data_IF_959763465630
#
_entry.id   IF_959763465630
#
_cell.length_a   1.000
_cell.length_b   1.000
_cell.length_c   1.000
_cell.angle_alpha   90.00
_cell.angle_beta   90.00
_cell.angle_gamma   90.00
#
_symmetry.space_group_name_H-M   'P 1'
#
loop_
_entity.id
_entity.type
_entity.pdbx_description
1 polymer ?
#
# COMPACT_ATOMS: atom_id res chain seq x y z
N UNK A 1 65.37 8.68 0.39
CA UNK A 1 64.08 7.43 0.23
C UNK A 1 63.07 7.84 0.79
N UNK A 2 62.07 8.43 0.22
CA UNK A 2 60.58 8.95 0.48
C UNK A 2 59.64 8.08 -0.16
N UNK A 3 58.89 7.35 1.31
CA UNK A 3 58.21 6.07 0.78
C UNK A 3 56.55 6.94 0.90
N UNK A 4 56.04 7.16 -0.30
CA UNK A 4 54.68 7.74 -0.59
C UNK A 4 53.94 6.44 -0.33
N UNK A 5 52.78 6.30 0.54
CA UNK A 5 51.72 5.46 1.29
C UNK A 5 50.84 6.44 0.36
N UNK A 6 50.19 5.84 -0.72
CA UNK A 6 48.91 5.82 -1.64
C UNK A 6 47.77 5.29 -1.02
N UNK A 7 47.00 5.86 -0.25
CA UNK A 7 46.01 5.12 0.27
C UNK A 7 44.66 5.72 -1.03
N UNK A 8 44.39 4.55 -1.55
CA UNK A 8 43.75 4.45 -2.13
C UNK A 8 42.22 4.04 -1.58
N UNK A 9 40.99 5.34 -1.39
CA UNK A 9 40.22 5.42 -0.83
C UNK A 9 39.06 4.52 -1.99
N UNK A 10 39.00 2.99 -2.05
CA UNK A 10 37.78 2.20 -3.12
C UNK A 10 36.49 3.14 -2.33
N UNK A 11 36.32 3.93 -3.53
CA UNK A 11 34.91 4.73 -3.39
C UNK A 11 33.88 3.42 -3.83
N UNK A 12 33.25 2.11 -3.39
CA UNK A 12 32.35 1.52 -4.09
C UNK A 12 31.02 2.26 -4.16
N UNK A 13 30.88 2.07 -5.49
CA UNK A 13 30.11 2.79 -6.27
C UNK A 13 28.94 1.10 -6.20
N UNK A 14 28.17 1.26 -5.32
CA UNK A 14 27.22 0.27 -5.45
C UNK A 14 26.13 0.11 -6.09
N UNK A 15 26.78 -1.42 -7.08
CA UNK A 15 25.38 -1.30 -8.39
C UNK A 15 24.41 -1.04 -8.30
N UNK A 16 23.39 -0.35 -8.40
CA UNK A 16 21.96 -0.22 -8.03
C UNK A 16 21.27 -1.65 -8.69
N UNK A 17 21.00 -2.64 -8.65
CA UNK A 17 20.25 -3.43 -9.06
C UNK A 17 18.72 -2.98 -10.13
N UNK A 18 18.99 -3.11 -11.28
CA UNK A 18 17.80 -3.03 -11.89
C UNK A 18 16.43 -3.42 -11.14
N UNK A 19 15.40 -2.95 -11.44
CA UNK A 19 13.81 -3.60 -10.91
C UNK A 19 13.58 -4.67 -10.43
N UNK A 20 14.10 -5.41 -12.00
CA UNK A 20 13.64 -6.88 -12.72
C UNK A 20 14.62 -8.06 -11.30
N UNK A 21 16.16 -7.16 -11.73
CA UNK A 21 17.16 -8.23 -11.09
C UNK A 21 16.34 -8.04 -9.76
N UNK A 22 16.29 -7.06 -8.73
CA UNK A 22 16.23 -6.60 -7.09
C UNK A 22 14.81 -7.91 -6.79
N UNK A 23 13.94 -8.00 -8.13
CA UNK A 23 12.53 -8.44 -7.99
C UNK A 23 12.67 -10.22 -8.22
N UNK A 24 13.92 -10.82 -8.60
CA UNK A 24 13.66 -11.98 -9.00
C UNK A 24 14.89 -12.75 -7.52
N UNK A 25 15.61 -11.61 -6.99
CA UNK A 25 16.23 -12.16 -5.73
C UNK A 25 15.72 -12.78 -4.78
N UNK A 26 16.09 -14.05 -4.37
CA UNK A 26 15.07 -14.86 -3.11
C UNK A 26 15.24 -13.68 -1.66
N UNK A 27 14.36 -13.93 -1.50
CA UNK A 27 14.68 -13.13 0.23
C UNK A 27 15.30 -14.18 0.96
N UNK A 28 16.24 -14.21 2.22
CA UNK A 28 16.93 -15.29 2.79
C UNK A 28 16.36 -15.45 3.69
N UNK A 29 16.63 -16.94 4.66
CA UNK A 29 15.74 -17.29 5.34
C UNK A 29 16.25 -16.61 6.60
N UNK A 30 17.34 -16.25 6.94
CA UNK A 30 17.19 -15.58 7.84
C UNK A 30 16.34 -14.23 8.57
N UNK A 31 16.42 -13.51 6.90
CA UNK A 31 15.25 -12.07 7.14
C UNK A 31 13.95 -12.58 6.94
N UNK A 32 13.57 -14.05 6.72
CA UNK A 32 12.04 -13.77 6.90
C UNK A 32 11.76 -13.75 8.35
N UNK A 33 12.72 -14.57 9.40
CA UNK A 33 12.45 -14.17 10.60
C UNK A 33 12.76 -13.01 11.61
N UNK A 34 13.44 -11.89 10.81
CA UNK A 34 13.31 -10.72 10.99
C UNK A 34 12.07 -9.94 11.67
N UNK A 35 12.35 -8.93 13.09
CA UNK A 35 11.40 -8.25 13.24
C UNK A 35 12.28 -7.19 13.48
N UNK A 36 10.86 -6.24 14.51
CA UNK A 36 11.51 -4.84 14.53
C UNK A 36 12.26 -4.36 13.99
N UNK A 37 12.88 -3.59 14.59
CA UNK A 37 14.46 -2.74 14.30
C UNK A 37 15.47 -3.77 13.22
N UNK A 38 15.60 -4.71 13.79
CA UNK A 38 16.83 -5.23 12.49
C UNK A 38 15.69 -5.69 11.26
N UNK A 39 14.62 -6.07 11.14
CA UNK A 39 13.57 -6.25 9.69
C UNK A 39 13.97 -4.84 9.48
N UNK A 40 13.67 -3.65 9.97
CA UNK A 40 13.74 -2.17 9.12
C UNK A 40 15.04 -1.84 8.78
N UNK A 41 16.09 -2.42 9.57
CA UNK A 41 17.57 -2.38 9.11
C UNK A 41 18.22 -3.26 8.01
N UNK A 42 17.47 -4.14 7.82
CA UNK A 42 17.62 -5.10 6.45
C UNK A 42 16.87 -4.28 5.79
N UNK A 43 15.85 -4.15 5.59
CA UNK A 43 15.37 -3.53 4.48
C UNK A 43 15.80 -2.24 3.88
N UNK A 44 16.00 -1.37 4.62
CA UNK A 44 16.43 -0.31 4.52
C UNK A 44 18.22 -0.53 3.84
N UNK A 45 18.91 -1.46 4.55
CA UNK A 45 20.06 -1.94 3.30
C UNK A 45 19.86 -2.37 2.21
N UNK A 46 19.08 -3.31 1.89
CA UNK A 46 18.56 -3.66 0.72
C UNK A 46 17.86 -3.44 -0.24
N UNK A 47 16.85 -1.79 -0.02
CA UNK A 47 16.52 -1.58 -0.96
C UNK A 47 16.73 0.26 -0.89
N UNK A 48 16.76 0.75 -1.94
CA UNK A 48 16.74 2.70 -1.72
C UNK A 48 15.37 3.47 -1.72
N UNK A 49 14.26 2.64 -2.26
CA UNK A 49 12.86 3.06 -3.45
C UNK A 49 12.58 3.37 -1.94
N UNK A 50 12.20 3.29 -0.33
CA UNK A 50 11.20 3.80 0.53
C UNK A 50 12.60 3.54 1.97
N UNK A 51 11.92 4.39 2.66
CA UNK A 51 12.80 4.30 4.10
C UNK A 51 11.71 3.75 5.72
N UNK A 52 12.12 2.70 5.58
CA UNK A 52 11.66 1.87 6.89
C UNK A 52 11.73 2.93 7.90
N UNK A 53 10.45 2.57 8.86
CA UNK A 53 11.37 3.58 10.41
C UNK A 53 10.46 2.11 11.31
N UNK A 54 10.96 2.21 12.52
CA UNK A 54 10.63 0.98 13.61
C UNK A 54 9.82 1.62 14.58
N UNK A 55 8.85 1.28 14.77
CA UNK A 55 7.92 1.86 16.19
C UNK A 55 7.24 0.81 17.10
N UNK A 56 7.64 0.70 18.28
CA UNK A 56 7.09 -0.15 18.63
C UNK A 56 5.53 -0.29 19.27
N UNK A 57 5.09 1.03 19.53
CA UNK A 57 3.68 1.63 19.94
C UNK A 57 3.07 1.63 18.50
N UNK A 58 3.30 2.06 17.39
CA UNK A 58 3.00 2.17 16.20
C UNK A 58 2.38 0.69 15.68
N UNK A 59 3.95 -0.28 15.46
CA UNK A 59 3.41 -1.79 15.73
C UNK A 59 2.35 -1.83 16.86
N UNK A 60 2.62 -2.05 17.73
CA UNK A 60 1.22 -2.66 18.14
C UNK A 60 0.12 -2.03 18.25
N UNK A 61 0.15 -0.38 17.60
CA UNK A 61 -1.33 -0.26 17.31
C UNK A 61 -1.50 -0.50 15.84
N UNK A 62 -0.96 -0.78 15.22
CA UNK A 62 -1.29 -1.53 13.74
C UNK A 62 -1.90 -2.90 13.84
N UNK A 63 -1.35 -3.31 14.58
CA UNK A 63 -1.54 -5.42 14.43
C UNK A 63 -2.62 -5.61 15.63
N UNK A 64 -3.13 -4.13 16.58
CA UNK A 64 -4.34 -4.80 17.33
C UNK A 64 -5.63 -3.99 16.24
N UNK A 65 -5.69 -3.48 14.90
CA UNK A 65 -6.56 -2.88 14.44
C UNK A 65 -6.77 -3.57 13.45
N UNK A 66 -5.79 -3.74 12.60
CA UNK A 66 -5.85 -4.46 11.31
C UNK A 66 -6.39 -6.20 11.11
N UNK A 67 -7.45 -6.06 10.16
CA UNK A 67 -7.78 -7.44 9.99
C UNK A 67 -6.87 -8.41 9.81
N UNK A 68 -7.39 -9.89 10.23
CA UNK A 68 -6.30 -10.83 10.02
C UNK A 68 -6.61 -11.48 8.46
N UNK A 69 -5.19 -11.63 7.95
CA UNK A 69 -4.92 -11.73 6.85
C UNK A 69 -5.58 -13.31 5.95
N UNK A 70 -6.32 -14.37 7.20
CA UNK A 70 -7.33 -15.13 6.38
C UNK A 70 -8.34 -15.10 6.14
N UNK A 71 -8.69 -13.77 5.99
CA UNK A 71 -10.20 -13.15 5.24
C UNK A 71 -9.83 -12.91 4.47
N UNK A 72 -8.69 -12.79 3.77
CA UNK A 72 -8.49 -11.93 2.90
C UNK A 72 -8.81 -13.00 1.75
N UNK A 73 -9.83 -12.89 0.16
CA UNK A 73 -9.90 -13.85 -0.74
C UNK A 73 -9.05 -13.71 -2.42
N UNK A 74 -8.08 -14.94 -2.77
CA UNK A 74 -7.80 -14.32 -3.90
C UNK A 74 -8.69 -14.12 -5.09
N UNK A 75 -9.13 -12.87 -5.89
CA UNK A 75 -9.64 -12.64 -7.06
C UNK A 75 -9.39 -14.28 -8.22
N UNK A 76 -10.48 -14.55 -8.35
CA UNK A 76 -10.37 -15.04 -9.39
C UNK A 76 -10.37 -14.65 -10.87
N UNK A 77 -9.18 -15.27 -11.98
CA UNK A 77 -9.03 -14.44 -12.65
C UNK A 77 -9.87 -14.37 -13.72
N UNK A 78 -11.10 -15.37 -13.83
CA UNK A 78 -12.34 -15.03 -14.52
C UNK A 78 -12.83 -13.72 -14.19
N UNK A 79 -12.25 -13.21 -13.05
CA UNK A 79 -13.41 -12.23 -12.18
C UNK A 79 -13.28 -10.60 -12.91
N UNK A 80 -11.93 -10.91 -13.56
CA UNK A 80 -11.02 -9.85 -14.06
C UNK A 80 -11.33 -9.52 -15.51
N UNK A 81 -11.72 -8.60 -16.05
CA UNK A 81 -12.18 -8.42 -16.91
C UNK A 81 -10.68 -7.27 -17.73
N UNK A 82 -10.47 -8.28 -18.81
CA UNK A 82 -9.64 -7.77 -19.88
C UNK A 82 -10.03 -6.51 -20.63
N UNK A 83 -10.14 -5.37 -20.58
CA UNK A 83 -10.39 -4.30 -21.03
C UNK A 83 -9.33 -3.63 -22.16
N UNK A 84 -9.98 -4.04 -23.53
CA UNK A 84 -8.94 -3.95 -24.26
C UNK A 84 -9.37 -2.36 -24.93
N UNK A 85 -8.65 -1.38 -23.98
CA UNK A 85 -8.99 -0.28 -24.36
C UNK A 85 -7.78 0.59 -25.60
N UNK A 86 -9.10 0.92 -26.55
CA UNK A 86 -7.92 1.78 -27.91
C UNK A 86 -7.58 3.26 -27.36
N UNK A 87 -7.15 3.36 -26.34
CA UNK A 87 -6.88 4.89 -25.55
C UNK A 87 -5.50 4.58 -25.02
N UNK A 88 -4.20 5.22 -25.08
CA UNK A 88 -3.59 5.96 -24.87
C UNK A 88 -3.46 6.33 -23.26
N UNK A 89 -2.85 5.12 -22.45
CA UNK A 89 -2.83 5.34 -20.81
C UNK A 89 -2.16 6.84 -20.35
N UNK A 90 -1.72 7.78 -19.54
CA UNK A 90 -0.72 8.87 -19.59
C UNK A 90 -0.14 8.31 -18.76
N UNK A 91 1.31 8.84 -18.67
CA UNK A 91 2.54 8.45 -17.79
C UNK A 91 2.02 8.33 -16.18
N UNK A 92 1.15 9.45 -15.74
CA UNK A 92 1.01 9.91 -14.48
C UNK A 92 -0.74 10.21 -14.21
N UNK A 93 -1.37 9.02 -13.10
CA UNK A 93 -2.56 9.93 -12.91
C UNK A 93 -2.70 10.07 -11.48
N UNK A 94 -3.57 11.13 -11.15
CA UNK A 94 -4.25 11.19 -9.92
C UNK A 94 -5.37 11.67 -10.24
N UNK A 95 -6.20 10.69 -9.00
CA UNK A 95 -7.87 10.89 -9.32
C UNK A 95 -8.12 12.25 -8.45
N UNK A 96 -7.71 12.86 -7.55
CA UNK A 96 -7.39 14.11 -6.64
C UNK A 96 -7.33 14.87 -7.69
N UNK A 97 -6.63 15.12 -8.74
CA UNK A 97 -6.67 16.42 -9.85
C UNK A 97 -7.52 16.28 -10.73
N UNK A 98 -7.92 14.73 -11.56
CA UNK A 98 -8.92 14.51 -12.26
C UNK A 98 -10.37 15.13 -12.32
N UNK A 99 -10.66 14.72 -10.75
CA UNK A 99 -11.98 14.82 -10.47
C UNK A 99 -12.14 15.81 -8.79
N UNK A 100 -11.21 17.22 -9.13
CA UNK A 100 -10.98 17.86 -7.98
C UNK A 100 -12.18 18.60 -7.49
N UNK A 101 -13.44 18.66 -7.97
CA UNK A 101 -14.76 18.44 -7.33
C UNK A 101 -15.34 17.73 -6.16
N UNK A 102 -14.51 16.20 -6.43
CA UNK A 102 -14.91 15.17 -5.25
C UNK A 102 -13.99 15.19 -4.50
N UNK A 103 -14.38 15.92 -3.29
CA UNK A 103 -13.49 16.15 -2.13
C UNK A 103 -13.67 14.46 -2.05
N UNK A 104 -14.26 13.72 -1.63
CA UNK A 104 -14.14 12.12 -1.03
C UNK A 104 -13.00 11.56 -1.09
N UNK A 105 -12.42 12.00 -2.80
CA UNK A 105 -11.15 10.98 -2.94
C UNK A 105 -9.73 11.66 -2.29
N UNK A 106 -9.86 13.15 -1.65
CA UNK A 106 -9.46 13.53 -0.63
C UNK A 106 -9.02 13.20 0.74
N UNK A 107 -10.32 12.21 1.16
CA UNK A 107 -10.59 12.62 2.53
C UNK A 107 -10.12 11.08 3.19
N UNK A 108 -9.23 11.12 4.03
CA UNK A 108 -8.65 9.82 4.44
C UNK A 108 -9.80 9.49 5.82
N UNK A 109 -10.37 8.58 5.96
CA UNK A 109 -11.12 7.89 7.03
C UNK A 109 -10.42 7.10 7.66
N UNK A 110 -10.58 7.11 9.21
CA UNK A 110 -9.97 5.94 9.84
C UNK A 110 -10.98 5.11 10.75
N UNK A 111 -10.35 3.90 10.86
CA UNK A 111 -11.05 2.45 10.87
C UNK A 111 -11.14 2.39 12.47
N UNK A 112 -10.72 3.41 13.19
CA UNK A 112 -10.48 3.50 14.95
C UNK A 112 -10.23 1.83 14.98
N UNK A 113 -10.60 1.76 16.33
CA UNK A 113 -9.73 0.38 16.64
C UNK A 113 -10.43 -0.81 16.64
N UNK A 114 -10.92 -1.02 15.54
CA UNK A 114 -11.90 -2.28 14.37
C UNK A 114 -11.02 -2.72 13.38
N UNK A 115 -11.37 -3.86 13.09
CA UNK A 115 -11.02 -4.83 11.88
C UNK A 115 -11.58 -4.18 10.83
N UNK A 116 -12.44 -2.97 10.63
CA UNK A 116 -13.19 -2.59 9.31
C UNK A 116 -12.88 -1.61 8.20
N UNK A 117 -11.41 -2.07 8.15
CA UNK A 117 -10.51 -1.80 7.17
C UNK A 117 -11.40 -2.15 5.40
N UNK A 118 -11.79 -3.57 5.29
CA UNK A 118 -12.66 -3.93 4.41
C UNK A 118 -14.04 -2.85 3.92
N UNK A 119 -14.30 -2.53 5.02
CA UNK A 119 -16.35 -1.60 5.07
C UNK A 119 -15.52 -0.32 4.96
N UNK A 120 -14.33 0.64 5.56
CA UNK A 120 -14.15 1.92 5.21
C UNK A 120 -13.19 1.93 3.94
N UNK A 121 -12.67 1.23 3.36
CA UNK A 121 -12.10 1.08 2.02
C UNK A 121 -13.25 0.90 1.41
N UNK A 122 -13.90 0.30 0.99
CA UNK A 122 -15.16 -0.28 0.34
C UNK A 122 -16.15 1.19 0.06
N UNK A 123 -16.50 1.69 1.46
CA UNK A 123 -17.19 2.55 1.27
C UNK A 123 -16.59 4.26 0.98
N UNK A 124 -15.65 4.25 1.41
CA UNK A 124 -14.56 5.38 0.49
C UNK A 124 -14.44 5.17 -0.96
N UNK A 125 -14.70 4.36 -1.49
CA UNK A 125 -14.47 4.36 -2.69
C UNK A 125 -15.38 4.46 -4.14
N UNK A 126 -16.53 3.52 -3.20
CA UNK A 126 -17.79 3.92 -3.44
C UNK A 126 -18.77 5.12 -3.36
N UNK A 127 -18.16 6.32 -2.25
CA UNK A 127 -18.45 7.64 -2.19
C UNK A 127 -17.64 8.12 -3.51
N UNK A 128 -16.86 7.92 -3.71
CA UNK A 128 -15.67 8.48 -4.88
C UNK A 128 -16.45 8.05 -6.02
N UNK A 129 -16.66 7.40 -6.84
CA UNK A 129 -17.21 6.56 -7.78
C UNK A 129 -18.90 7.24 -7.87
N UNK A 130 -19.74 7.31 -6.74
CA UNK A 130 -20.84 8.11 -6.82
C UNK A 130 -20.49 9.58 -7.26
N UNK A 131 -19.54 9.85 -6.70
CA UNK A 131 -19.30 11.65 -7.51
C UNK A 131 -19.27 11.98 -8.57
N UNK A 132 -18.28 10.88 -9.08
CA UNK A 132 -17.56 10.73 -10.32
C UNK A 132 -18.84 10.54 -11.43
N UNK A 133 -19.45 9.64 -11.10
CA UNK A 133 -20.72 9.04 -11.91
C UNK A 133 -21.47 9.71 -12.21
N UNK A 134 -21.56 10.45 -11.00
CA UNK A 134 -22.77 11.88 -11.16
C UNK A 134 -22.16 13.15 -11.46
N UNK A 135 -21.15 13.34 -12.08
CA UNK A 135 -20.36 14.49 -12.55
C UNK A 135 -20.41 15.46 -11.74
N UNK A 136 -19.92 14.81 -10.04
CA UNK A 136 -19.98 16.04 -8.92
C UNK A 136 -21.50 16.50 -8.55
N UNK A 137 -22.28 16.21 -8.77
CA UNK A 137 -23.70 16.44 -8.56
C UNK A 137 -24.34 15.64 -7.31
N UNK A 138 -23.45 14.59 -7.08
CA UNK A 138 -24.20 13.55 -5.77
C UNK A 138 -22.73 13.77 -5.04
N UNK A 139 -22.27 14.22 -3.93
CA UNK A 139 -21.20 14.72 -2.78
C UNK A 139 -21.57 13.89 -1.61
N UNK A 140 -21.44 12.49 -1.40
CA UNK A 140 -21.80 12.15 -0.11
C UNK A 140 -21.04 11.13 0.28
N UNK A 141 -21.17 10.84 1.42
CA UNK A 141 -20.12 9.46 2.31
C UNK A 141 -21.00 8.78 2.31
N UNK A 142 -20.63 7.41 2.17
CA UNK A 142 -21.34 6.22 2.29
C UNK A 142 -20.69 5.50 3.23
N UNK A 143 -21.78 5.27 4.20
CA UNK A 143 -21.72 4.58 5.78
C UNK A 143 -20.92 3.53 5.96
N UNK A 144 -19.43 3.51 5.76
CA UNK A 144 -18.95 2.38 6.19
C UNK A 144 -19.58 1.70 7.59
N UNK A 145 -20.26 2.39 8.48
CA UNK A 145 -20.53 1.32 9.58
C UNK A 145 -21.64 0.46 9.19
N UNK A 146 -23.17 1.14 8.51
CA UNK A 146 -23.88 0.51 7.65
C UNK A 146 -23.23 -0.90 6.84
N UNK A 147 -22.24 -0.89 6.24
CA UNK A 147 -21.50 -2.04 5.49
C UNK A 147 -20.94 -3.00 6.61
N UNK A 148 -20.69 -2.61 7.79
CA UNK A 148 -19.69 -2.79 8.55
C UNK A 148 -20.98 -3.60 9.56
N UNK A 149 -22.18 -3.60 10.12
CA UNK A 149 -22.77 -3.86 11.32
C UNK A 149 -23.60 -4.54 10.14
N UNK A 150 -24.49 -4.13 9.46
CA UNK A 150 -25.66 -4.41 8.37
C UNK A 150 -25.39 -5.62 7.15
N UNK A 151 -24.50 -5.76 7.09
CA UNK A 151 -24.24 -7.24 5.79
C UNK A 151 -24.14 -8.46 6.73
N UNK A 152 -24.15 -8.35 7.40
CA UNK A 152 -24.43 -9.80 8.85
C UNK A 152 -23.25 -10.71 8.22
N UNK A 153 -23.87 -12.36 7.94
CA UNK A 153 -22.49 -13.35 7.98
C UNK A 153 -22.36 -13.66 6.63
N UNK A 154 -22.43 -12.43 5.35
CA UNK A 154 -22.65 -12.33 3.40
C UNK A 154 -20.95 -12.14 3.56
N UNK A 155 -20.75 -10.50 4.37
CA UNK A 155 -19.31 -10.04 4.46
C UNK A 155 -18.81 -9.71 5.75
N UNK A 156 -19.27 -9.87 7.05
CA UNK A 156 -19.30 -9.43 7.89
C UNK A 156 -17.72 -9.49 8.68
N UNK A 157 -17.23 -10.61 7.97
CA UNK A 157 -16.02 -11.57 8.42
C UNK A 157 -14.80 -11.06 7.53
N UNK A 158 -15.16 -9.77 6.38
CA UNK A 158 -13.97 -9.10 5.23
C UNK A 158 -14.66 -10.03 4.47
#
# INVERSE_FOLDING_TARGET
>A
MLILCALAVTVIAQKRLSIDEFLAEPIPEFARKLTGQALVDYVNKRQPYFKAKYSPNAEAFATSRLMDMKYTVTPKMEDVQNVDLDVELPESFDARQHWPECTSIRYIRDQSACGSCWAVSSAGAMSDRVCVQSNSTMKVHISDTDLLSCCGSTCGYG
#
